data_IF_249325210949
#
_entry.id   IF_249325210949
#
_cell.length_a   1.000
_cell.length_b   1.000
_cell.length_c   1.000
_cell.angle_alpha   90.00
_cell.angle_beta   90.00
_cell.angle_gamma   90.00
#
_symmetry.space_group_name_H-M   'P 1'
#
loop_
_entity.id
_entity.type
_entity.pdbx_description
1 polymer ?
#
# COMPACT_ATOMS: atom_id res chain seq x y z
N UNK A 1 -10.47 2.76 5.66
CA UNK A 1 -10.68 1.53 6.31
C UNK A 1 -9.80 0.14 5.63
N UNK A 2 -9.30 -0.16 6.26
CA UNK A 2 -7.90 -1.28 5.69
C UNK A 2 -8.56 -2.50 5.56
N UNK A 3 -9.61 -2.93 5.88
CA UNK A 3 -10.16 -4.16 5.67
C UNK A 3 -10.88 -4.37 3.72
N UNK A 4 -11.12 -2.94 3.08
CA UNK A 4 -11.33 -3.32 2.45
C UNK A 4 -10.38 -3.57 1.45
N UNK A 5 -9.28 -3.27 1.56
CA UNK A 5 -8.29 -3.40 0.81
C UNK A 5 -7.71 -4.55 0.41
N UNK A 6 -8.01 -5.33 1.85
CA UNK A 6 -7.53 -6.55 2.42
C UNK A 6 -8.76 -7.87 1.87
N UNK A 7 -10.12 -7.57 1.53
CA UNK A 7 -11.11 -8.34 1.33
C UNK A 7 -10.74 -8.16 -0.65
N UNK A 8 -10.24 -6.89 -1.21
CA UNK A 8 -9.93 -7.21 -2.48
C UNK A 8 -8.13 -7.53 -2.86
N UNK A 9 -7.72 -8.14 -1.86
CA UNK A 9 -6.80 -8.54 -1.97
C UNK A 9 -5.53 -8.17 -2.58
N UNK A 10 -5.78 -6.35 -2.32
CA UNK A 10 -4.67 -5.48 -2.76
C UNK A 10 -3.66 -5.26 -1.35
N UNK A 11 -3.62 -5.52 -0.27
CA UNK A 11 -2.45 -5.65 0.84
C UNK A 11 -2.64 -6.54 1.65
N UNK A 12 -1.94 -7.38 2.30
CA UNK A 12 -1.52 -8.92 3.32
C UNK A 12 -0.77 -7.90 4.30
N UNK A 13 -0.97 -9.24 5.20
CA UNK A 13 -0.23 -8.94 6.75
C UNK A 13 1.45 -8.60 6.47
N UNK A 14 2.12 -7.71 6.50
CA UNK A 14 3.61 -7.67 6.63
C UNK A 14 3.74 -7.67 7.79
N UNK A 15 5.37 -8.03 7.94
CA UNK A 15 6.86 -8.08 8.95
C UNK A 15 6.30 -7.67 10.01
N UNK A 16 5.86 -8.29 11.31
CA UNK A 16 5.49 -7.82 12.62
C UNK A 16 6.89 -7.97 13.39
N UNK A 17 7.46 -6.75 14.02
CA UNK A 17 8.46 -6.56 15.33
C UNK A 17 7.78 -7.66 15.87
N UNK A 18 9.08 -8.64 16.42
CA UNK A 18 9.25 -9.79 17.36
C UNK A 18 9.15 -9.67 19.00
N UNK A 19 7.91 -8.34 19.39
CA UNK A 19 7.80 -7.56 20.81
C UNK A 19 6.52 -8.02 21.05
N UNK A 20 6.12 -8.65 22.08
CA UNK A 20 4.55 -8.63 22.56
C UNK A 20 4.10 -6.82 22.41
N UNK A 21 2.63 -7.44 22.03
CA UNK A 21 1.89 -6.21 21.59
C UNK A 21 2.39 -5.28 20.42
N UNK A 22 3.60 -5.25 19.84
CA UNK A 22 3.73 -4.84 17.84
C UNK A 22 2.48 -4.53 17.79
N UNK A 23 2.65 -3.89 16.80
CA UNK A 23 1.18 -3.74 16.13
C UNK A 23 1.11 -4.45 14.80
N UNK A 24 -0.27 -4.51 14.08
CA UNK A 24 0.22 -5.31 12.71
C UNK A 24 0.54 -3.90 11.88
N UNK A 25 1.49 -4.88 10.93
CA UNK A 25 1.75 -3.90 9.29
C UNK A 25 1.22 -4.53 8.25
N UNK A 26 1.15 -4.26 7.34
CA UNK A 26 0.69 -4.35 6.06
C UNK A 26 1.67 -3.76 5.19
N UNK A 27 1.56 -4.83 3.54
CA UNK A 27 2.04 -4.74 3.15
C UNK A 27 1.36 -4.32 1.24
N UNK A 28 1.68 -4.16 0.44
CA UNK A 28 1.22 -4.60 -1.21
C UNK A 28 1.34 -5.91 -1.71
N UNK A 29 0.31 -6.46 -2.40
CA UNK A 29 0.69 -7.61 -2.77
C UNK A 29 0.62 -7.53 -4.21
N UNK A 30 1.54 -8.74 -4.89
CA UNK A 30 1.44 -8.65 -6.83
C UNK A 30 0.21 -8.13 -7.56
N UNK A 31 -1.14 -8.31 -6.55
CA UNK A 31 -2.43 -7.88 -6.99
C UNK A 31 -2.66 -6.55 -6.99
N UNK A 32 -1.83 -5.92 -6.32
CA UNK A 32 -1.90 -4.36 -6.10
C UNK A 32 -1.56 -3.73 -7.81
N UNK A 33 0.02 -4.44 -7.67
CA UNK A 33 0.58 -4.07 -8.81
C UNK A 33 -0.21 -4.50 -10.40
N UNK A 34 -0.95 -5.89 -10.19
CA UNK A 34 -1.53 -6.03 -11.32
C UNK A 34 -2.48 -4.98 -11.57
N UNK A 35 -3.50 -4.69 -10.72
CA UNK A 35 -4.45 -3.74 -10.58
C UNK A 35 -4.34 -2.37 -11.32
N UNK A 36 -3.10 -1.65 -10.23
CA UNK A 36 -2.62 -0.59 -11.15
C UNK A 36 -1.70 -0.32 -12.48
N UNK A 37 -1.68 -1.27 -13.03
CA UNK A 37 -0.47 -1.24 -14.33
C UNK A 37 0.71 -1.53 -13.99
N UNK A 38 1.29 -1.94 -12.99
CA UNK A 38 2.47 -1.70 -12.58
C UNK A 38 3.47 -2.57 -12.49
N UNK A 39 4.87 -3.12 -13.23
CA UNK A 39 5.19 -3.91 -13.41
C UNK A 39 6.53 -4.16 -11.96
N UNK A 40 6.81 -3.04 -11.27
CA UNK A 40 6.99 -2.94 -9.65
C UNK A 40 6.88 -1.86 -9.01
N UNK A 41 7.33 -1.54 -7.43
CA UNK A 41 6.72 -0.59 -6.72
C UNK A 41 7.77 0.66 -6.91
N UNK A 42 8.83 0.66 -7.83
CA UNK A 42 9.37 1.76 -8.18
C UNK A 42 9.27 2.65 -9.28
N UNK A 43 8.25 1.79 -9.78
CA UNK A 43 7.00 2.75 -10.82
C UNK A 43 6.27 3.67 -10.69
N UNK A 44 6.22 3.79 -8.77
CA UNK A 44 5.30 4.27 -8.41
C UNK A 44 5.53 5.92 -8.83
N UNK A 45 4.59 6.96 -8.88
CA UNK A 45 4.90 8.12 -9.20
C UNK A 45 4.97 8.96 -8.24
N UNK A 46 6.10 9.84 -7.88
CA UNK A 46 6.67 10.39 -7.28
C UNK A 46 5.25 11.41 -6.27
N UNK A 47 5.57 11.45 -4.96
CA UNK A 47 4.41 12.32 -4.34
C UNK A 47 3.96 13.48 -4.77
N UNK A 48 4.96 14.27 -5.50
CA UNK A 48 4.15 15.56 -5.79
C UNK A 48 2.75 15.18 -6.94
N UNK A 49 3.58 14.36 -7.81
CA UNK A 49 2.95 13.76 -9.07
C UNK A 49 1.35 13.52 -8.29
N UNK A 50 1.25 12.58 -7.05
CA UNK A 50 -0.09 12.04 -6.30
C UNK A 50 -0.42 13.08 -5.85
N UNK A 51 0.01 14.26 -5.37
CA UNK A 51 -0.88 15.61 -5.07
C UNK A 51 -1.37 16.19 -6.03
N UNK A 52 -0.39 16.29 -6.85
CA UNK A 52 -1.09 17.18 -8.39
C UNK A 52 -2.73 16.29 -9.03
N UNK A 53 -2.46 14.37 -8.51
CA UNK A 53 -3.55 13.88 -9.13
C UNK A 53 -4.59 13.15 -8.19
N UNK A 54 -4.35 14.56 -6.73
CA UNK A 54 -5.50 14.51 -5.99
C UNK A 54 -5.07 13.25 -5.20
N UNK A 55 -4.54 12.22 -4.99
CA UNK A 55 -4.79 10.86 -4.77
C UNK A 55 -4.12 11.10 -2.98
N UNK A 56 -3.07 12.20 -2.29
CA UNK A 56 -2.72 12.27 -1.30
C UNK A 56 -2.51 14.16 -1.03
N UNK A 57 -3.35 14.41 0.26
CA UNK A 57 -3.30 15.60 0.60
C UNK A 57 -2.23 15.99 1.21
N UNK A 58 -1.77 17.07 0.43
CA UNK A 58 -0.42 17.69 1.57
C UNK A 58 -1.56 18.64 3.05
N UNK A 59 -0.13 17.59 3.92
CA UNK A 59 -0.39 18.22 5.31
C UNK A 59 0.34 19.66 5.60
#
# INVERSE_FOLDING_TARGET
>A
MIGRLDARGLIGTGPRAPRRGAPYTYVTTDQFLMIFGLESLQELPERGRLEDAGVVSSV
#
